data_IF_715274316923
#
_entry.id   IF_715274316923
#
_cell.length_a   1.000
_cell.length_b   1.000
_cell.length_c   1.000
_cell.angle_alpha   90.00
_cell.angle_beta   90.00
_cell.angle_gamma   90.00
#
_symmetry.space_group_name_H-M   'P 1'
#
loop_
_entity.id
_entity.type
_entity.pdbx_description
1 polymer ?
#
# COMPACT_ATOMS: atom_id res chain seq x y z
N UNK A 1 -3.89 -36.31 37.03
CA UNK A 1 -3.60 -35.25 37.50
C UNK A 1 -2.07 -34.72 36.42
N UNK A 2 -2.87 -33.64 36.10
CA UNK A 2 -1.82 -33.53 34.52
C UNK A 2 -1.62 -32.11 34.86
N UNK A 3 -0.20 -31.44 35.11
CA UNK A 3 0.48 -29.92 35.25
C UNK A 3 1.15 -29.84 33.88
N UNK A 4 0.03 -29.13 33.05
CA UNK A 4 1.11 -27.82 32.13
C UNK A 4 2.34 -28.57 31.04
N UNK A 5 1.61 -28.76 29.84
CA UNK A 5 2.46 -28.56 28.16
C UNK A 5 1.76 -27.42 28.05
N UNK A 6 2.35 -26.28 27.63
CA UNK A 6 1.75 -24.85 26.76
C UNK A 6 2.54 -25.21 25.74
N UNK A 7 1.87 -25.51 25.05
CA UNK A 7 1.91 -25.39 23.48
C UNK A 7 1.45 -24.18 23.11
N UNK A 8 2.53 -23.17 22.45
CA UNK A 8 2.83 -22.59 21.90
C UNK A 8 2.43 -22.39 20.70
N UNK A 9 1.33 -21.70 20.12
CA UNK A 9 1.24 -22.25 18.70
C UNK A 9 1.96 -21.19 17.77
N UNK A 10 2.12 -21.51 16.58
CA UNK A 10 2.30 -20.59 15.31
C UNK A 10 2.31 -19.04 15.59
N UNK A 11 1.16 -18.49 16.86
CA UNK A 11 0.85 -17.20 16.81
C UNK A 11 1.80 -16.16 17.19
N UNK A 12 3.12 -17.12 18.28
CA UNK A 12 4.13 -16.26 18.54
C UNK A 12 5.58 -16.38 18.29
N UNK A 13 5.40 -16.43 16.79
CA UNK A 13 6.36 -15.97 15.68
C UNK A 13 6.56 -14.60 15.14
N UNK A 14 4.84 -14.61 15.55
CA UNK A 14 4.39 -13.20 15.06
C UNK A 14 4.73 -11.86 15.58
N UNK A 15 5.25 -12.32 16.88
CA UNK A 15 5.88 -11.33 18.06
C UNK A 15 7.04 -10.99 17.86
N UNK A 16 7.98 -12.11 17.26
CA UNK A 16 9.37 -12.08 17.74
C UNK A 16 10.11 -11.72 16.06
N UNK A 17 9.24 -11.41 15.03
CA UNK A 17 9.74 -10.97 14.28
C UNK A 17 9.28 -9.44 13.76
N UNK A 18 8.88 -8.64 14.44
CA UNK A 18 9.39 -7.16 14.17
C UNK A 18 10.50 -6.14 14.40
N UNK A 19 11.41 -6.82 13.91
CA UNK A 19 12.59 -5.75 14.04
C UNK A 19 12.93 -5.68 12.42
N UNK A 20 12.21 -5.86 11.59
CA UNK A 20 12.87 -5.23 10.14
C UNK A 20 11.53 -4.60 9.62
N UNK A 21 10.77 -3.85 9.99
CA UNK A 21 9.51 -2.55 9.76
C UNK A 21 11.19 -2.02 8.65
N UNK A 22 11.31 -2.07 7.31
CA UNK A 22 11.87 -1.11 6.83
C UNK A 22 11.09 -0.20 6.60
N UNK A 23 11.24 1.00 7.28
CA UNK A 23 10.24 2.43 7.09
C UNK A 23 10.71 2.75 6.08
N UNK A 24 9.45 2.58 5.34
CA UNK A 24 9.15 3.34 4.08
C UNK A 24 9.17 4.63 3.56
N UNK A 25 10.34 4.93 3.01
CA UNK A 25 10.51 6.36 3.16
C UNK A 25 10.04 6.98 2.40
N UNK A 26 8.83 7.59 2.77
CA UNK A 26 7.64 7.90 1.92
C UNK A 26 8.22 9.53 1.19
N UNK A 27 8.07 10.10 0.00
CA UNK A 27 8.52 10.97 -0.45
C UNK A 27 7.26 11.75 -0.65
N UNK A 28 7.09 13.37 -0.49
CA UNK A 28 5.68 14.13 -0.93
C UNK A 28 7.06 15.17 -1.92
N UNK A 29 6.48 15.38 -3.36
CA UNK A 29 7.25 15.88 -4.00
C UNK A 29 6.22 17.26 -3.98
N UNK A 30 6.20 18.18 -3.13
CA UNK A 30 5.66 19.82 -3.57
C UNK A 30 6.59 20.69 -3.83
N UNK A 31 6.03 20.75 -5.25
CA UNK A 31 6.75 21.99 -5.93
C UNK A 31 6.01 23.26 -6.02
N UNK A 32 6.29 24.10 -4.40
CA UNK A 32 5.83 25.67 -4.61
C UNK A 32 6.31 26.13 -5.74
N UNK A 33 5.65 27.53 -6.30
CA UNK A 33 6.12 28.70 -7.09
C UNK A 33 7.41 28.68 -7.15
N UNK A 34 8.51 28.56 -7.58
CA UNK A 34 10.00 29.28 -7.58
C UNK A 34 9.80 29.80 -8.73
N UNK A 35 11.22 30.88 -8.42
CA UNK A 35 11.03 32.15 -9.57
C UNK A 35 11.73 31.14 -10.52
N UNK A 36 11.87 29.78 -10.79
CA UNK A 36 12.00 29.12 -11.90
C UNK A 36 12.15 28.01 -11.94
N UNK A 37 10.82 27.47 -12.90
CA UNK A 37 9.79 26.39 -13.14
C UNK A 37 11.00 24.90 -13.30
N UNK A 38 11.86 26.02 -14.74
CA UNK A 38 12.84 24.43 -14.94
C UNK A 38 14.23 23.86 -13.90
N UNK A 39 14.37 24.62 -13.12
CA UNK A 39 14.96 24.23 -11.99
C UNK A 39 14.10 23.06 -11.05
N UNK A 40 12.68 23.41 -10.55
CA UNK A 40 11.66 22.84 -9.76
C UNK A 40 11.50 21.28 -10.92
N UNK A 41 10.84 21.44 -12.26
CA UNK A 41 10.47 20.54 -13.16
C UNK A 41 12.09 19.12 -12.89
N UNK A 42 13.31 19.88 -13.02
CA UNK A 42 14.64 19.23 -12.64
C UNK A 42 14.62 18.04 -11.71
N UNK A 43 14.74 19.03 -10.84
CA UNK A 43 14.55 18.25 -9.55
C UNK A 43 13.60 17.65 -8.74
N UNK A 44 12.33 17.76 -9.17
CA UNK A 44 11.39 16.89 -9.24
C UNK A 44 11.61 15.60 -10.12
N UNK A 45 11.99 15.53 -11.15
CA UNK A 45 12.46 14.11 -12.05
C UNK A 45 13.46 13.45 -11.42
N UNK A 46 14.41 14.19 -10.77
CA UNK A 46 15.80 13.47 -10.34
C UNK A 46 15.51 12.68 -9.13
N UNK A 47 14.58 13.19 -7.95
CA UNK A 47 13.93 12.25 -6.84
C UNK A 47 13.05 11.21 -7.25
N UNK A 48 12.05 11.56 -8.79
CA UNK A 48 10.48 10.31 -9.06
C UNK A 48 11.54 9.11 -9.86
N UNK A 49 12.77 9.82 -10.52
CA UNK A 49 13.24 8.72 -11.31
C UNK A 49 14.64 8.01 -11.08
N UNK A 50 15.05 8.26 -9.40
CA UNK A 50 16.13 7.40 -8.78
C UNK A 50 15.58 6.30 -8.93
N UNK A 51 16.99 5.33 -9.30
CA UNK A 51 16.83 4.25 -9.83
C UNK A 51 16.27 3.59 -8.00
N UNK A 52 15.27 2.84 -8.19
CA UNK A 52 14.72 2.66 -7.05
C UNK A 52 14.75 0.79 -7.68
N UNK A 53 15.83 -0.12 -7.15
CA UNK A 53 16.07 -1.25 -7.39
C UNK A 53 14.46 -1.75 -7.09
N UNK A 54 14.28 -2.54 -8.47
CA UNK A 54 12.53 -3.21 -8.82
C UNK A 54 12.42 -4.71 -7.96
N UNK A 55 12.28 -3.94 -5.72
CA UNK A 55 12.01 -5.15 -5.34
C UNK A 55 10.73 -5.90 -5.79
N UNK A 56 10.62 -6.55 -6.61
CA UNK A 56 9.44 -7.47 -6.96
C UNK A 56 9.05 -7.53 -5.48
N UNK A 57 7.83 -6.98 -4.55
CA UNK A 57 7.87 -7.37 -3.63
C UNK A 57 6.16 -7.71 -3.97
N UNK A 58 6.18 -9.02 -2.90
CA UNK A 58 4.85 -10.16 -3.57
C UNK A 58 3.01 -8.80 -3.72
N UNK A 59 3.70 -7.96 -2.78
CA UNK A 59 2.82 -6.85 -2.81
C UNK A 59 1.92 -6.37 -4.45
N UNK A 60 3.49 -5.81 -5.01
CA UNK A 60 3.68 -5.28 -5.80
C UNK A 60 2.67 -6.37 -7.18
N UNK A 61 2.78 -7.63 -6.95
CA UNK A 61 2.30 -8.44 -7.97
C UNK A 61 0.38 -8.85 -7.83
N UNK A 62 0.21 -8.79 -6.53
CA UNK A 62 -1.23 -8.25 -5.80
C UNK A 62 -1.97 -7.38 -6.52
N UNK A 63 -0.72 -6.12 -6.47
CA UNK A 63 -1.54 -4.90 -7.39
C UNK A 63 -1.63 -4.77 -8.47
N UNK A 64 -0.66 -5.56 -9.32
CA UNK A 64 -1.29 -5.64 -10.68
C UNK A 64 -1.94 -6.34 -10.98
N UNK A 65 -2.18 -7.78 -10.11
CA UNK A 65 -3.31 -9.07 -10.50
C UNK A 65 -4.79 -8.10 -10.03
N UNK A 66 -4.91 -7.19 -9.08
CA UNK A 66 -5.94 -6.04 -8.61
C UNK A 66 -6.20 -5.76 -9.70
N UNK A 67 -5.45 -4.80 -10.58
CA UNK A 67 -5.92 -3.88 -11.44
C UNK A 67 -6.08 -4.44 -12.82
N UNK A 68 -5.76 -5.47 -12.96
CA UNK A 68 -5.74 -6.35 -14.34
C UNK A 68 -7.73 -7.00 -13.91
N UNK A 69 -7.56 -7.30 -13.03
CA UNK A 69 -9.38 -8.07 -12.60
C UNK A 69 -10.12 -6.76 -12.45
N UNK A 70 -10.29 -5.61 -12.13
CA UNK A 70 -11.11 -4.45 -11.76
C UNK A 70 -11.05 -3.05 -12.75
N UNK A 71 -10.04 -3.22 -13.55
CA UNK A 71 -9.91 -2.45 -14.74
C UNK A 71 -10.96 -2.52 -15.30
N UNK A 72 -12.08 -1.41 -16.11
CA UNK A 72 -12.87 -1.28 -17.07
C UNK A 72 -13.17 -0.18 -17.54
N UNK A 73 -14.13 0.24 -18.22
CA UNK A 73 -14.16 1.59 -18.83
C UNK A 73 -16.08 1.67 -18.86
N UNK A 74 -16.06 2.81 -18.52
CA UNK A 74 -17.76 3.40 -18.08
C UNK A 74 -18.02 3.86 -19.67
N UNK A 75 -19.44 3.81 -19.70
CA UNK A 75 -20.24 4.46 -21.02
C UNK A 75 -19.85 5.57 -21.57
N UNK A 76 -18.71 6.60 -20.48
CA UNK A 76 -18.19 8.38 -20.82
C UNK A 76 -17.08 8.00 -21.09
N UNK A 77 -16.20 6.59 -21.23
CA UNK A 77 -15.28 6.22 -21.87
C UNK A 77 -13.89 6.51 -20.67
N UNK A 78 -14.42 6.45 -19.26
CA UNK A 78 -13.63 7.10 -18.14
C UNK A 78 -12.82 5.65 -17.67
N UNK A 79 -11.52 5.14 -17.48
CA UNK A 79 -11.54 3.90 -16.68
C UNK A 79 -11.42 4.29 -15.69
N UNK A 80 -11.72 3.12 -14.90
CA UNK A 80 -12.08 3.37 -13.28
C UNK A 80 -11.64 1.49 -13.36
N UNK A 81 -10.93 1.64 -11.57
CA UNK A 81 -10.71 0.37 -11.13
C UNK A 81 -10.80 0.67 -9.44
N UNK A 82 -11.04 -0.70 -9.29
CA UNK A 82 -11.25 -0.77 -8.03
C UNK A 82 -10.29 -0.68 -6.72
N UNK A 83 -10.23 -0.26 -5.92
CA UNK A 83 -9.41 0.21 -4.61
C UNK A 83 -9.37 -1.01 -3.96
N UNK A 84 -8.02 -1.94 -3.58
CA UNK A 84 -7.98 -3.27 -2.55
C UNK A 84 -8.39 -2.56 -1.31
N UNK A 85 -9.11 -3.32 -0.47
CA UNK A 85 -9.61 -3.43 0.79
C UNK A 85 -8.24 -3.65 1.45
N UNK A 86 -7.39 -3.08 2.47
CA UNK A 86 -6.55 -3.64 3.07
C UNK A 86 -6.94 -4.91 3.99
N UNK A 87 -8.02 -4.70 4.82
CA UNK A 87 -8.59 -5.98 5.46
C UNK A 87 -9.90 -6.38 4.69
N UNK A 88 -10.39 -7.46 5.19
CA UNK A 88 -11.90 -7.90 4.81
C UNK A 88 -13.04 -6.69 4.68
N UNK A 89 -13.69 -6.35 4.43
CA UNK A 89 -14.53 -5.45 4.96
C UNK A 89 -15.78 -5.95 5.72
N UNK A 90 -15.58 -7.07 6.68
CA UNK A 90 -16.17 -7.36 7.46
C UNK A 90 -15.86 -6.91 8.91
N UNK A 91 -14.19 -6.27 8.77
CA UNK A 91 -13.76 -5.88 9.83
C UNK A 91 -14.59 -4.38 9.91
N UNK A 92 -15.39 -3.92 9.32
CA UNK A 92 -16.31 -2.80 9.37
C UNK A 92 -17.59 -2.22 9.84
N UNK A 93 -18.03 -3.63 10.63
CA UNK A 93 -19.03 -4.17 11.30
C UNK A 93 -20.34 -3.26 10.27
N UNK A 94 -21.29 -2.36 11.83
CA UNK A 94 -22.42 -1.54 11.12
C UNK A 94 -21.91 -0.12 10.52
N UNK A 95 -20.56 0.27 10.27
CA UNK A 95 -20.31 1.66 10.29
C UNK A 95 -20.92 1.93 8.56
N UNK A 96 -21.36 1.23 7.72
CA UNK A 96 -22.36 1.53 6.77
C UNK A 96 -23.66 1.77 7.01
N UNK A 97 -24.55 1.06 7.78
CA UNK A 97 -25.70 1.91 8.27
C UNK A 97 -25.41 3.05 9.03
N UNK A 98 -24.13 3.52 9.67
CA UNK A 98 -24.36 4.80 10.13
C UNK A 98 -23.42 6.09 9.57
N UNK A 99 -22.81 5.60 8.08
CA UNK A 99 -22.70 6.62 7.12
C UNK A 99 -23.54 7.40 6.11
N UNK A 100 -24.57 7.90 6.93
CA UNK A 100 -25.81 8.80 5.83
C UNK A 100 -25.29 10.17 6.05
#
# INVERSE_FOLDING_TARGET
MNFVGLNLTMSDRWHEQQQHDAKGKEHCGFVQAADNLELSIKKFWEIENAEIDSVKTCELDICEDHFKNTQSRNDQGRYTVAMPLKEDPSCLGESRQTAI
#
